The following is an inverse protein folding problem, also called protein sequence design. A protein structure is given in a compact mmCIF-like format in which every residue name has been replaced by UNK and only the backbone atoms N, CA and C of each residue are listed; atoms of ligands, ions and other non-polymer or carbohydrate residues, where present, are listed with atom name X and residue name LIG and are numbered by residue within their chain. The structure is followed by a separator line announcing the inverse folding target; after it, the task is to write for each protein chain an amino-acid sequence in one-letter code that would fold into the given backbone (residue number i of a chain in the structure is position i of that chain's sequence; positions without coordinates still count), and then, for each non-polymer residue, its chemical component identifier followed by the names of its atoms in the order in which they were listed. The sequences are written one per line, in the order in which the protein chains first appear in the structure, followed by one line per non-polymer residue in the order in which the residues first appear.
data_IF_697149937969
#
_entry.id   IF_697149937969
#
_cell.length_a   1.000
_cell.length_b   1.000
_cell.length_c   1.000
_cell.angle_alpha   90.00
_cell.angle_beta   90.00
_cell.angle_gamma   90.00
#
_symmetry.space_group_name_H-M   'P 1'
#
loop_
_entity.id
_entity.type
_entity.pdbx_description
1 polymer ?
#
# COMPACT_ATOMS: atom_id res chain seq x y z
N UNK A 1 0.37 15.27 -23.22
CA UNK A 1 1.94 14.16 -23.57
C UNK A 1 1.94 12.53 -23.47
N UNK A 2 2.32 12.05 -24.84
CA UNK A 2 1.88 10.97 -25.22
C UNK A 2 1.86 10.14 -23.51
N UNK A 3 1.06 9.10 -23.19
CA UNK A 3 1.14 8.18 -22.24
C UNK A 3 1.99 6.87 -23.29
N UNK A 4 3.52 7.01 -23.27
CA UNK A 4 4.31 5.76 -23.62
C UNK A 4 3.58 4.40 -23.30
N UNK A 5 3.43 4.04 -23.91
CA UNK A 5 2.37 2.37 -23.42
C UNK A 5 3.87 1.81 -22.61
N UNK A 6 4.12 1.89 -21.44
CA UNK A 6 5.66 1.08 -20.89
C UNK A 6 5.00 -0.32 -20.56
N UNK A 7 3.46 -0.68 -20.64
CA UNK A 7 3.20 -1.90 -19.87
C UNK A 7 3.64 -2.67 -21.21
N UNK A 8 2.92 -2.79 -22.41
CA UNK A 8 4.04 -3.48 -23.47
C UNK A 8 5.04 -3.69 -24.00
N UNK A 9 6.09 -2.96 -23.22
CA UNK A 9 7.60 -2.75 -22.97
C UNK A 9 7.22 -4.19 -21.61
N UNK A 10 7.43 -3.77 -20.69
CA UNK A 10 7.37 -4.57 -20.14
C UNK A 10 7.35 -6.02 -20.09
N UNK A 11 5.81 -6.11 -20.85
CA UNK A 11 5.51 -7.58 -20.80
C UNK A 11 6.69 -7.92 -22.26
N UNK A 12 6.99 -7.51 -22.69
CA UNK A 12 8.04 -7.58 -24.19
C UNK A 12 9.29 -8.34 -23.49
N UNK A 13 10.12 -7.47 -22.32
CA UNK A 13 11.09 -7.59 -21.53
C UNK A 13 10.59 -8.95 -20.54
N UNK A 14 9.45 -9.50 -20.27
CA UNK A 14 9.33 -10.55 -19.48
C UNK A 14 9.33 -11.83 -20.44
N UNK A 15 8.35 -11.54 -21.36
CA UNK A 15 8.40 -12.43 -22.45
C UNK A 15 9.73 -12.71 -22.87
N UNK A 16 10.90 -12.42 -22.74
CA UNK A 16 12.27 -12.18 -23.78
C UNK A 16 12.94 -12.94 -22.62
N UNK A 17 12.61 -12.43 -21.07
CA UNK A 17 13.44 -13.31 -20.24
C UNK A 17 12.98 -14.47 -19.81
N UNK A 18 11.70 -14.99 -19.85
CA UNK A 18 10.91 -16.01 -20.34
C UNK A 18 11.58 -17.19 -21.38
N UNK A 19 11.64 -16.38 -22.31
CA UNK A 19 12.37 -17.53 -23.38
C UNK A 19 13.98 -17.32 -23.43
N UNK A 20 14.28 -16.85 -22.46
CA UNK A 20 16.07 -17.15 -22.37
C UNK A 20 16.71 -16.17 -23.24
N UNK A 21 16.00 -15.13 -24.06
CA UNK A 21 16.69 -13.87 -24.59
C UNK A 21 17.78 -12.79 -23.87
N UNK A 22 18.16 -13.06 -22.98
CA UNK A 22 18.82 -12.25 -21.69
C UNK A 22 19.48 -11.13 -22.32
N UNK A 23 20.07 -10.98 -23.23
CA UNK A 23 20.81 -9.88 -24.26
C UNK A 23 19.54 -8.76 -24.74
N UNK A 24 18.32 -9.04 -25.03
CA UNK A 24 17.00 -8.47 -25.55
C UNK A 24 17.01 -7.35 -23.99
N UNK A 25 16.76 -8.41 -22.66
CA UNK A 25 16.22 -7.98 -21.80
C UNK A 25 17.03 -6.87 -21.25
N UNK A 26 18.62 -7.27 -21.15
CA UNK A 26 19.36 -5.85 -20.92
C UNK A 26 19.32 -4.70 -21.74
N UNK A 27 19.12 -5.01 -23.00
CA UNK A 27 19.36 -3.96 -24.18
C UNK A 27 18.01 -2.84 -23.86
N UNK A 28 16.40 -3.54 -23.81
CA UNK A 28 15.51 -3.08 -23.42
C UNK A 28 15.43 -2.37 -22.12
N UNK A 29 15.95 -3.27 -21.34
CA UNK A 29 16.01 -2.19 -19.82
C UNK A 29 16.60 -1.24 -20.24
N UNK A 30 18.02 -0.97 -20.40
CA UNK A 30 18.67 0.08 -20.42
C UNK A 30 18.24 0.93 -21.19
N UNK A 31 17.40 0.93 -22.47
CA UNK A 31 16.76 1.90 -23.24
C UNK A 31 15.58 2.08 -22.81
N UNK A 32 14.62 1.09 -21.73
CA UNK A 32 13.68 1.87 -20.43
C UNK A 32 14.15 3.32 -19.90
N UNK A 33 15.18 2.75 -19.29
CA UNK A 33 15.85 3.34 -18.11
C UNK A 33 16.16 5.30 -18.63
N UNK A 34 16.80 4.85 -20.08
CA UNK A 34 16.90 5.98 -20.53
C UNK A 34 15.69 6.89 -20.97
N UNK A 35 15.11 6.21 -21.40
CA UNK A 35 13.99 7.32 -21.82
C UNK A 35 13.01 7.78 -20.16
N UNK A 36 13.09 7.23 -19.10
CA UNK A 36 12.65 7.63 -17.94
C UNK A 36 13.61 8.64 -17.33
N UNK A 37 14.66 8.89 -17.56
CA UNK A 37 15.84 9.79 -17.07
C UNK A 37 15.87 10.72 -17.89
N UNK A 38 15.24 10.46 -18.98
CA UNK A 38 15.15 11.81 -19.41
C UNK A 38 14.05 12.76 -19.75
N UNK A 39 12.47 11.75 -19.38
CA UNK A 39 11.57 12.34 -19.12
C UNK A 39 11.58 13.02 -17.23
N UNK A 40 12.30 12.15 -16.68
CA UNK A 40 12.74 13.28 -14.86
C UNK A 40 12.98 14.37 -15.18
N UNK A 41 14.41 14.25 -16.19
CA UNK A 41 14.90 15.68 -16.41
C UNK A 41 14.31 16.64 -16.69
N UNK A 42 13.52 16.29 -17.72
CA UNK A 42 12.38 17.41 -17.83
C UNK A 42 11.31 17.97 -17.21
N UNK A 43 10.78 17.23 -16.49
CA UNK A 43 10.24 17.74 -14.93
C UNK A 43 10.80 18.31 -14.35
N UNK A 44 12.21 18.08 -13.86
CA UNK A 44 13.12 18.91 -13.45
C UNK A 44 13.34 19.81 -13.27
N UNK A 45 13.91 20.44 -14.71
CA UNK A 45 13.77 21.43 -15.12
C UNK A 45 12.63 22.41 -15.23
N UNK A 46 11.30 21.92 -15.12
CA UNK A 46 10.32 22.81 -14.80
C UNK A 46 9.76 23.08 -13.43
N UNK A 47 9.92 21.89 -12.78
CA UNK A 47 9.57 22.59 -11.13
C UNK A 47 10.17 22.34 -10.19
N UNK A 48 11.50 22.25 -10.36
CA UNK A 48 12.47 22.62 -9.23
C UNK A 48 12.80 24.27 -8.83
N UNK A 49 13.43 24.62 -8.31
CA UNK A 49 13.78 26.04 -7.66
C UNK A 49 14.26 26.54 -8.77
N UNK A 50 14.65 27.81 -8.94
CA UNK A 50 15.77 28.34 -9.94
C UNK A 50 17.34 28.01 -9.48
N UNK A 51 17.31 28.12 -8.31
CA UNK A 51 19.08 27.76 -7.80
C UNK A 51 19.36 26.27 -8.37
N UNK A 52 18.36 25.30 -8.12
CA UNK A 52 18.67 24.11 -8.58
C UNK A 52 18.48 23.80 -9.93
N UNK A 53 17.58 24.32 -10.65
CA UNK A 53 17.51 24.16 -12.13
C UNK A 53 18.84 24.99 -13.13
N UNK A 54 19.45 25.95 -12.41
CA UNK A 54 20.85 26.64 -12.58
C UNK A 54 22.12 25.28 -12.58
N UNK A 55 21.70 24.58 -11.94
CA UNK A 55 23.13 23.66 -11.55
C UNK A 55 22.50 22.49 -12.63
N UNK A 56 21.77 21.97 -12.84
CA UNK A 56 20.77 21.25 -13.73
C UNK A 56 21.28 21.38 -14.72
N UNK A 57 21.16 23.02 -15.36
CA UNK A 57 21.69 23.24 -16.69
C UNK A 57 23.41 23.11 -16.73
N UNK A 58 23.57 23.72 -15.74
CA UNK A 58 25.31 23.75 -15.71
C UNK A 58 25.34 22.28 -16.34
N UNK A 59 25.14 21.20 -15.70
CA UNK A 59 25.51 20.11 -15.71
C UNK A 59 25.19 19.68 -17.09
N UNK A 60 23.84 19.73 -17.63
CA UNK A 60 23.57 19.19 -18.80
C UNK A 60 24.89 20.29 -19.90
N UNK A 61 25.22 21.34 -20.17
CA UNK A 61 25.65 21.96 -20.64
C UNK A 61 27.20 20.95 -20.80
N UNK A 62 27.77 20.99 -19.45
CA UNK A 62 29.43 20.14 -19.12
C UNK A 62 29.45 18.53 -20.09
N UNK A 63 28.21 17.70 -19.34
CA UNK A 63 28.13 16.93 -20.51
C UNK A 63 27.89 16.77 -21.73
N UNK A 64 27.08 17.68 -22.47
CA UNK A 64 26.85 17.43 -23.31
C UNK A 64 27.60 18.54 -24.64
N UNK A 65 28.62 18.93 -23.72
CA UNK A 65 29.82 19.66 -24.45
C UNK A 65 29.51 21.11 -25.31
N UNK A 66 28.11 21.83 -24.37
CA UNK A 66 27.61 22.75 -25.06
C UNK A 66 26.49 22.44 -26.52
N UNK A 67 27.07 21.51 -27.04
CA UNK A 67 26.37 20.80 -28.50
C UNK A 67 25.73 19.74 -28.08
N UNK A 68 25.08 19.43 -27.48
CA UNK A 68 24.02 18.54 -27.14
C UNK A 68 23.08 18.41 -25.62
N UNK A 69 22.15 18.50 -25.82
CA UNK A 69 20.14 18.08 -24.77
C UNK A 69 20.67 17.23 -24.35
N UNK A 70 19.58 16.92 -23.15
CA UNK A 70 19.05 15.65 -22.55
C UNK A 70 18.84 14.73 -23.24
N UNK A 71 17.89 15.32 -24.39
CA UNK A 71 17.05 14.36 -25.58
C UNK A 71 18.16 13.49 -26.61
N UNK A 72 19.69 14.07 -26.86
CA UNK A 72 20.64 13.24 -27.72
C UNK A 72 21.40 12.46 -26.69
N UNK A 73 20.90 12.50 -25.25
CA UNK A 73 22.08 11.69 -24.43
C UNK A 73 21.93 10.66 -24.56
N UNK A 74 22.78 9.72 -24.24
CA UNK A 74 22.76 8.09 -24.07
C UNK A 74 22.88 7.63 -22.93
N UNK A 75 22.22 6.59 -22.77
CA UNK A 75 21.61 5.87 -21.21
C UNK A 75 23.60 6.40 -19.87
N UNK A 76 24.48 6.30 -20.50
CA UNK A 76 25.90 6.71 -19.67
C UNK A 76 26.14 7.92 -19.76
N UNK A 77 25.81 8.74 -20.26
CA UNK A 77 25.62 10.31 -20.38
C UNK A 77 24.11 10.58 -19.81
N UNK A 78 23.27 10.19 -19.33
CA UNK A 78 22.41 10.37 -18.42
C UNK A 78 22.66 9.86 -16.68
N UNK A 79 23.05 8.41 -16.95
CA UNK A 79 23.88 8.32 -15.49
C UNK A 79 24.87 9.43 -15.00
N UNK A 80 25.76 9.70 -15.86
CA UNK A 80 26.79 11.00 -15.61
C UNK A 80 25.93 12.33 -15.20
N UNK A 81 25.22 12.76 -15.60
CA UNK A 81 24.17 13.86 -15.54
C UNK A 81 23.84 13.76 -14.26
N UNK A 82 23.11 12.79 -13.94
CA UNK A 82 22.46 12.73 -12.56
C UNK A 82 23.13 12.37 -11.67
N UNK A 83 24.30 11.53 -11.70
CA UNK A 83 25.52 12.01 -10.70
C UNK A 83 25.88 13.29 -10.36
N UNK A 84 26.47 13.42 -11.21
CA UNK A 84 26.80 15.13 -11.41
C UNK A 84 25.60 16.20 -10.54
N UNK A 85 24.71 16.45 -11.19
CA UNK A 85 23.69 17.07 -10.72
C UNK A 85 23.10 16.77 -9.64
N UNK A 86 23.46 15.64 -8.59
CA UNK A 86 22.57 14.91 -7.56
C UNK A 86 21.22 15.33 -7.60
N UNK A 87 20.85 15.12 -9.11
CA UNK A 87 19.26 15.23 -8.96
C UNK A 87 18.16 14.68 -8.55
N UNK A 88 18.69 13.11 -7.94
CA UNK A 88 17.58 12.45 -7.26
C UNK A 88 17.69 12.78 -5.43
N UNK A 89 19.17 13.69 -5.71
CA UNK A 89 18.70 14.32 -4.43
C UNK A 89 18.33 15.28 -4.40
N UNK A 90 18.53 16.47 -4.96
CA UNK A 90 17.47 17.59 -5.25
C UNK A 90 16.19 17.30 -5.45
N UNK A 91 15.65 16.08 -5.51
CA UNK A 91 13.76 16.24 -7.04
C UNK A 91 13.40 15.54 -4.85
N UNK A 92 14.33 14.27 -4.43
CA UNK A 92 13.78 14.36 -3.08
C UNK A 92 13.34 15.25 -2.24
N UNK A 93 14.30 15.93 -1.83
CA UNK A 93 13.87 17.20 -0.98
C UNK A 93 12.85 18.07 -1.07
N UNK A 94 12.57 17.99 -2.38
CA UNK A 94 10.90 18.38 -2.92
C UNK A 94 9.91 18.06 -3.22
N UNK A 95 10.28 16.48 -3.51
CA UNK A 95 8.77 15.73 -4.11
C UNK A 95 8.47 15.06 -2.66
N UNK A 96 8.87 14.97 -1.35
CA UNK A 96 8.28 14.29 -0.06
C UNK A 96 8.24 12.39 -0.58
N UNK A 97 8.79 12.32 -2.01
CA UNK A 97 9.27 11.19 -2.14
C UNK A 97 10.69 10.46 -1.73
N UNK A 98 10.77 9.68 -1.25
CA UNK A 98 11.85 8.68 -0.66
C UNK A 98 12.31 7.88 -2.16
N UNK A 99 13.68 8.86 -2.67
CA UNK A 99 14.32 8.16 -3.86
C UNK A 99 15.78 7.69 -3.42
N UNK A 100 15.95 7.07 -2.52
CA UNK A 100 16.97 6.28 -1.56
C UNK A 100 17.20 5.42 -2.22
N UNK A 101 16.19 4.56 -2.84
CA UNK A 101 16.22 3.46 -3.19
C UNK A 101 16.87 3.43 -5.03
N UNK A 102 16.42 4.61 -5.42
CA UNK A 102 17.15 5.26 -6.56
C UNK A 102 18.23 5.92 -6.83
N UNK A 103 18.86 5.98 -5.84
CA UNK A 103 20.39 6.06 -5.01
C UNK A 103 21.43 5.46 -5.20
N UNK A 104 21.07 3.74 -4.30
CA UNK A 104 21.41 3.19 -4.22
C UNK A 104 21.66 1.85 -5.56
N UNK A 105 20.63 2.20 -6.58
CA UNK A 105 21.01 1.55 -8.06
C UNK A 105 22.05 1.63 -8.71
N UNK A 106 23.39 0.67 -8.94
CA UNK A 106 24.39 0.88 -9.56
C UNK A 106 24.30 0.67 -11.10
N UNK A 107 23.85 1.81 -11.55
CA UNK A 107 23.20 2.09 -12.90
C UNK A 107 24.73 1.82 -13.77
N UNK A 108 25.65 2.16 -13.19
CA UNK A 108 27.30 2.40 -14.23
C UNK A 108 27.18 0.99 -14.84
N UNK A 109 27.02 -0.26 -13.41
CA UNK A 109 26.82 -1.82 -14.07
C UNK A 109 26.12 -2.26 -14.80
N UNK A 110 24.97 -1.57 -15.22
CA UNK A 110 23.97 -1.96 -16.43
C UNK A 110 24.56 -1.76 -17.24
N UNK A 111 24.95 0.03 -17.73
CA UNK A 111 25.72 0.56 -18.66
C UNK A 111 26.94 -0.39 -19.05
N UNK A 112 27.80 -0.53 -18.30
CA UNK A 112 28.82 -1.59 -18.66
C UNK A 112 28.46 -2.96 -18.94
N UNK A 113 27.20 -3.42 -18.68
CA UNK A 113 26.48 -4.73 -19.10
C UNK A 113 26.08 -4.19 -20.76
N UNK A 114 25.55 -3.86 -20.90
CA UNK A 114 24.69 -2.98 -21.68
C UNK A 114 25.59 -2.95 -23.08
N UNK A 115 26.65 -2.03 -22.80
CA UNK A 115 27.97 -1.93 -23.53
C UNK A 115 28.92 -3.03 -24.07
N UNK A 116 28.87 -4.33 -22.78
CA UNK A 116 29.57 -5.25 -23.48
C UNK A 116 28.92 -6.37 -24.61
N UNK A 117 27.37 -6.13 -24.10
CA UNK A 117 26.30 -6.76 -25.17
C UNK A 117 26.27 -6.13 -26.67
N UNK A 118 26.38 -5.14 -26.59
CA UNK A 118 26.20 -3.88 -28.35
C UNK A 118 27.72 -4.06 -28.98
N UNK A 119 28.67 -4.44 -27.83
CA UNK A 119 30.34 -3.81 -28.90
C UNK A 119 30.78 -5.00 -28.91
N UNK A 120 30.91 -5.89 -27.60
CA UNK A 120 32.11 -6.91 -27.43
C UNK A 120 31.55 -8.42 -27.77
N UNK A 121 29.85 -8.29 -28.36
CA UNK A 121 29.71 -9.81 -28.51
C UNK A 121 29.29 -10.81 -27.50
N UNK A 122 29.36 -10.37 -26.20
CA UNK A 122 29.38 -10.91 -24.84
C UNK A 122 28.04 -11.25 -24.51
N UNK A 123 27.60 -12.68 -23.91
CA UNK A 123 26.09 -13.07 -23.40
C UNK A 123 26.34 -12.97 -22.47
N UNK A 124 24.77 -12.73 -22.21
CA UNK A 124 24.29 -12.48 -20.52
C UNK A 124 24.04 -13.88 -19.78
N UNK A 125 23.99 -13.96 -18.70
CA UNK A 125 23.44 -14.81 -17.89
C UNK A 125 21.70 -14.66 -18.03
N UNK A 126 21.23 -15.14 -17.40
CA UNK A 126 19.97 -15.47 -16.56
C UNK A 126 19.45 -14.79 -15.63
N UNK A 127 20.71 -14.77 -14.27
CA UNK A 127 20.72 -13.92 -13.35
C UNK A 127 21.37 -12.61 -13.74
N UNK A 128 22.15 -11.88 -14.68
CA UNK A 128 22.09 -10.92 -14.60
C UNK A 128 20.92 -9.90 -15.63
N UNK A 129 20.37 -10.72 -16.13
CA UNK A 129 19.12 -10.10 -17.15
C UNK A 129 18.13 -9.88 -16.03
N UNK A 130 17.57 -10.77 -14.95
CA UNK A 130 16.59 -11.19 -13.75
C UNK A 130 17.23 -9.78 -12.86
N UNK A 131 18.44 -9.27 -12.43
CA UNK A 131 18.98 -8.14 -11.94
C UNK A 131 18.41 -7.16 -12.20
N UNK A 132 18.62 -6.60 -13.77
CA UNK A 132 18.55 -5.69 -14.43
C UNK A 132 17.40 -5.26 -14.36
N UNK A 133 15.97 -6.56 -14.58
CA UNK A 133 15.07 -6.26 -15.03
C UNK A 133 14.27 -5.78 -13.75
N UNK A 134 14.80 -6.63 -12.86
CA UNK A 134 13.94 -6.03 -11.19
C UNK A 134 14.72 -4.63 -10.77
N UNK A 135 15.83 -4.28 -11.17
CA UNK A 135 15.92 -2.67 -11.00
C UNK A 135 15.33 -1.84 -11.57
N UNK A 136 14.88 -2.25 -13.01
CA UNK A 136 14.23 -1.49 -13.94
C UNK A 136 12.29 -1.19 -13.56
N UNK A 137 11.81 -2.47 -12.16
CA UNK A 137 10.67 -2.81 -12.09
C UNK A 137 10.88 -1.43 -10.70
N UNK A 138 12.05 -2.07 -9.93
CA UNK A 138 12.10 -0.98 -9.14
C UNK A 138 12.10 0.69 -8.73
N UNK A 139 12.88 1.01 -10.60
CA UNK A 139 13.24 2.26 -10.90
C UNK A 139 11.73 2.91 -10.67
N UNK A 140 10.78 1.98 -12.25
CA UNK A 140 9.38 2.31 -12.59
C UNK A 140 8.59 2.89 -11.10
N UNK A 141 8.74 1.50 -9.74
CA UNK A 141 7.80 1.86 -8.16
C UNK A 141 8.54 2.51 -8.12
N UNK A 142 9.11 3.28 -7.52
CA UNK A 142 9.36 4.79 -6.83
C UNK A 142 9.25 6.03 -7.54
N UNK A 143 8.42 6.08 -8.91
CA UNK A 143 8.74 7.09 -9.56
C UNK A 143 6.94 7.15 -9.81
N UNK A 144 6.45 6.15 -8.98
CA UNK A 144 4.87 6.04 -9.32
C UNK A 144 4.28 5.62 -10.53
N UNK A 145 5.30 5.26 -11.26
CA UNK A 145 5.08 4.73 -12.79
C UNK A 145 5.11 3.34 -12.55
N UNK A 146 4.38 2.87 -11.74
CA UNK A 146 4.49 1.23 -11.88
C UNK A 146 3.14 0.57 -11.55
N UNK A 147 2.04 1.81 -11.93
CA UNK A 147 0.40 1.53 -11.69
C UNK A 147 -0.21 1.17 -13.00
N UNK A 148 0.67 0.50 -14.09
CA UNK A 148 0.59 0.57 -15.98
C UNK A 148 0.10 -1.04 -15.68
N UNK A 149 0.72 -2.25 -14.58
CA UNK A 149 0.57 -3.43 -14.95
C UNK A 149 -0.90 -3.46 -14.32
N UNK A 150 -1.50 -2.99 -13.48
CA UNK A 150 -2.68 -3.17 -12.34
C UNK A 150 -3.48 -2.24 -13.33
N UNK A 151 -3.27 -1.56 -14.07
CA UNK A 151 -4.45 -0.38 -14.75
C UNK A 151 -4.96 -1.55 -16.18
N UNK A 152 -3.41 -2.24 -16.72
CA UNK A 152 -4.03 -3.26 -17.54
C UNK A 152 -4.30 -4.06 -17.54
N UNK A 153 -4.07 -4.54 -16.58
CA UNK A 153 -5.41 -5.76 -15.97
C UNK A 153 -6.51 -6.00 -15.79
N UNK A 154 -6.83 -4.55 -15.29
CA UNK A 154 -7.94 -3.73 -14.91
C UNK A 154 -8.96 -3.93 -16.66
N UNK A 155 -7.85 -3.30 -17.59
CA UNK A 155 -8.58 -3.19 -18.66
C UNK A 155 -8.91 -4.07 -19.88
N UNK A 156 -8.29 -5.46 -19.86
CA UNK A 156 -8.24 -7.00 -20.46
C UNK A 156 -8.99 -7.77 -19.56
N UNK A 157 -9.03 -7.52 -18.12
CA UNK A 157 -10.41 -8.17 -17.55
C UNK A 157 -11.64 -7.95 -17.75
N UNK A 158 -12.07 -6.47 -17.62
CA UNK A 158 -13.16 -6.00 -18.51
C UNK A 158 -13.76 -6.10 -19.67
N UNK A 159 -12.87 -7.23 -20.53
CA UNK A 159 -13.35 -7.14 -21.75
C UNK A 159 -13.50 -8.70 -22.01
N UNK A 160 -13.64 -9.23 -21.24
CA UNK A 160 -13.68 -10.97 -21.67
C UNK A 160 -15.23 -10.98 -20.71
N UNK A 161 -15.40 -10.58 -19.65
CA UNK A 161 -16.62 -10.91 -18.77
C UNK A 161 -18.15 -11.10 -19.28
N UNK A 162 -17.93 -11.09 -21.08
CA UNK A 162 -19.16 -11.56 -21.51
C UNK A 162 -19.24 -12.62 -22.37
N UNK A 163 -18.79 -13.58 -22.84
CA UNK A 163 -18.53 -14.65 -23.48
C UNK A 163 -17.54 -15.33 -23.00
N UNK A 164 -18.19 -16.40 -21.95
CA UNK A 164 -17.39 -17.63 -21.53
C UNK A 164 -17.86 -18.15 -20.12
N UNK A 165 -19.04 -18.51 -19.94
CA UNK A 165 -19.12 -19.48 -18.55
C UNK A 165 -19.17 -20.98 -18.97
N UNK A 166 -18.17 -21.38 -19.19
CA UNK A 166 -17.82 -22.58 -19.31
C UNK A 166 -16.30 -23.33 -18.94
N UNK A 167 -15.81 -24.12 -18.19
CA UNK A 167 -14.85 -24.73 -17.45
C UNK A 167 -13.74 -24.19 -17.81
N UNK A 168 -12.86 -24.87 -16.67
CA UNK A 168 -11.60 -25.24 -16.22
C UNK A 168 -10.81 -24.15 -15.73
N UNK A 169 -10.70 -24.14 -13.93
CA UNK A 169 -9.96 -24.47 -13.19
C UNK A 169 -8.19 -23.46 -13.57
N UNK A 170 -7.88 -22.14 -13.09
CA UNK A 170 -6.54 -22.24 -12.11
C UNK A 170 -6.41 -20.94 -11.38
N UNK A 171 -6.41 -20.86 -10.02
CA UNK A 171 -6.58 -20.00 -8.87
C UNK A 171 -5.24 -19.04 -9.17
N UNK A 172 -5.06 -17.97 -9.67
CA UNK A 172 -3.71 -17.45 -9.36
C UNK A 172 -4.75 -16.28 -8.67
N UNK A 173 -4.13 -16.42 -7.24
CA UNK A 173 -4.24 -15.37 -6.09
C UNK A 173 -3.49 -14.29 -5.95
N UNK A 174 -3.58 -13.62 -6.67
CA UNK A 174 -3.01 -12.32 -6.57
C UNK A 174 -3.49 -11.37 -5.18
N UNK A 175 -2.98 -12.40 -4.06
CA UNK A 175 -2.90 -11.42 -2.71
C UNK A 175 -2.24 -9.89 -2.60
N UNK A 176 -3.72 -9.28 -2.63
CA UNK A 176 -3.16 -7.93 -2.39
C UNK A 176 -1.99 -7.60 -1.18
N UNK A 177 -0.96 -7.66 -1.11
CA UNK A 177 -0.06 -7.37 -0.01
C UNK A 177 -0.30 -6.10 0.47
N UNK A 178 -0.92 -6.05 1.90
CA UNK A 178 -1.55 -4.72 2.78
C UNK A 178 -0.26 -4.23 3.40
N UNK A 179 0.92 -4.95 3.51
CA UNK A 179 1.99 -4.39 4.26
C UNK A 179 3.41 -5.07 3.24
N UNK A 180 4.16 -4.14 3.50
CA UNK A 180 5.73 -4.28 2.98
C UNK A 180 6.22 -4.87 4.27
N UNK A 181 6.99 -6.32 3.98
CA UNK A 181 7.52 -6.89 4.41
C UNK A 181 9.26 -6.26 4.39
N UNK A 182 10.09 -5.87 5.40
CA UNK A 182 11.23 -5.46 5.37
C UNK A 182 12.20 -6.18 5.82
N UNK A 183 12.66 -7.23 5.29
CA UNK A 183 13.23 -8.97 5.55
C UNK A 183 14.25 -7.99 6.53
N UNK A 184 15.53 -7.32 5.98
CA UNK A 184 16.76 -7.16 6.52
C UNK A 184 16.48 -6.39 7.63
N UNK A 185 15.13 -5.54 8.50
CA UNK A 185 15.17 -4.95 9.18
C UNK A 185 13.94 -5.87 10.29
N UNK A 186 13.59 -6.61 9.70
CA UNK A 186 12.59 -7.26 10.47
C UNK A 186 11.77 -6.28 10.97
N UNK A 187 11.07 -5.55 9.80
CA UNK A 187 9.97 -4.38 9.51
C UNK A 187 8.67 -4.67 9.05
N UNK A 188 7.91 -4.64 9.61
CA UNK A 188 6.45 -5.04 8.68
C UNK A 188 5.78 -3.47 8.56
N UNK A 189 6.37 -2.75 7.42
CA UNK A 189 5.82 -1.14 7.38
C UNK A 189 4.36 -1.44 6.17
N UNK A 190 2.96 -0.38 7.21
CA UNK A 190 1.64 -0.16 6.03
C UNK A 190 2.42 0.66 5.18
N UNK A 191 2.32 0.59 3.53
CA UNK A 191 2.93 1.40 2.44
C UNK A 191 1.58 2.69 2.43
N UNK A 192 0.27 2.61 3.49
CA UNK A 192 -0.70 3.96 3.32
C UNK A 192 -0.16 4.88 3.81
N UNK A 193 0.14 4.75 5.45
CA UNK A 193 0.31 5.35 6.21
C UNK A 193 2.40 5.21 6.73
N UNK A 194 2.78 4.66 6.30
CA UNK A 194 4.25 4.75 6.80
C UNK A 194 4.56 3.87 8.28
N UNK A 195 3.55 3.54 9.06
CA UNK A 195 3.01 3.00 10.22
C UNK A 195 3.86 1.83 10.26
N UNK A 196 5.02 1.33 11.35
CA UNK A 196 4.84 0.16 12.01
C UNK A 196 4.01 -0.70 12.18
N UNK A 197 3.63 -2.23 11.86
CA UNK A 197 3.05 -2.79 12.32
C UNK A 197 3.52 -4.16 12.76
N UNK A 198 3.21 -5.22 13.23
CA UNK A 198 3.55 -6.26 13.97
C UNK A 198 2.70 -7.13 13.72
N UNK A 199 2.57 -8.55 12.96
CA UNK A 199 1.81 -9.86 13.07
C UNK A 199 2.08 -10.56 14.31
N UNK A 200 0.60 -10.94 14.60
CA UNK A 200 0.54 -12.05 15.91
C UNK A 200 -0.07 -13.19 15.03
N UNK A 201 0.14 -14.53 15.40
CA UNK A 201 -0.50 -15.57 15.16
C UNK A 201 -1.73 -15.31 16.13
N UNK A 202 -3.33 -15.90 15.99
CA UNK A 202 -4.55 -15.32 16.71
C UNK A 202 -4.75 -16.07 18.21
N UNK A 203 -4.25 -17.19 18.42
CA UNK A 203 -3.76 -17.79 19.25
C UNK A 203 -2.94 -17.28 20.25
N UNK A 204 -1.90 -16.71 19.83
CA UNK A 204 -0.87 -15.88 20.78
C UNK A 204 -1.44 -14.82 21.40
N UNK A 205 -2.42 -13.64 20.51
CA UNK A 205 -2.66 -12.47 21.01
C UNK A 205 -3.95 -12.67 21.97
N UNK A 206 -5.03 -14.08 21.52
CA UNK A 206 -6.04 -14.46 21.82
C UNK A 206 -5.32 -14.86 23.74
N UNK A 207 -4.53 -15.44 23.64
CA UNK A 207 -3.67 -16.16 25.14
C UNK A 207 -3.51 -14.93 26.18
N UNK A 208 -2.51 -14.15 25.29
CA UNK A 208 -2.19 -12.48 25.93
C UNK A 208 -3.84 -12.33 26.64
N UNK A 209 -4.68 -11.85 26.05
CA UNK A 209 -5.95 -11.04 26.69
C UNK A 209 -6.38 -12.14 27.34
N UNK A 210 -6.58 -13.80 27.33
CA UNK A 210 -6.65 -14.50 28.63
C UNK A 210 -5.56 -14.17 30.10
N UNK A 211 -4.93 -13.99 29.61
CA UNK A 211 -3.80 -13.92 30.89
C UNK A 211 -3.95 -12.34 31.85
N UNK A 212 -3.91 -11.39 30.70
CA UNK A 212 -4.35 -10.02 31.04
C UNK A 212 -6.02 -9.81 32.22
N UNK A 213 -6.82 -10.66 31.28
CA UNK A 213 -8.19 -11.02 31.90
C UNK A 213 -7.90 -11.76 33.22
N UNK A 214 -7.33 -12.65 33.34
CA UNK A 214 -7.30 -13.86 34.63
C UNK A 214 -6.10 -13.01 35.72
N UNK A 215 -4.93 -11.70 35.83
CA UNK A 215 -4.67 -11.11 36.44
C UNK A 215 -5.79 -10.08 37.14
N UNK A 216 -6.68 -9.66 35.93
CA UNK A 216 -7.51 -8.72 36.45
C UNK A 216 -8.58 -9.07 37.36
N UNK A 217 -8.73 -9.79 36.66
CA UNK A 217 -9.82 -10.63 37.71
C UNK A 217 -9.45 -10.85 39.02
N UNK A 218 -7.85 -11.46 39.21
CA UNK A 218 -7.65 -11.65 40.18
C UNK A 218 -7.42 -10.26 41.08
N UNK A 219 -7.09 -9.31 40.38
CA UNK A 219 -6.71 -7.77 40.95
C UNK A 219 -8.58 -6.88 41.45
N UNK A 220 -9.10 -7.63 41.32
CA UNK A 220 -10.68 -7.07 41.20
C UNK A 220 -10.84 -5.85 40.37
N UNK A 221 -10.74 -5.58 39.36
CA UNK A 221 -10.34 -4.63 38.47
C UNK A 221 -11.45 -4.68 36.90
N UNK A 222 -11.98 -3.58 36.88
CA UNK A 222 -13.02 -3.48 35.71
C UNK A 222 -12.76 -3.71 34.47
N UNK A 223 -12.53 -5.36 34.11
CA UNK A 223 -12.04 -5.67 32.84
C UNK A 223 -12.70 -5.19 31.67
N UNK A 224 -14.08 -5.15 31.86
CA UNK A 224 -14.96 -4.71 30.46
C UNK A 224 -13.98 -3.03 30.32
N UNK A 225 -14.22 -2.38 31.30
CA UNK A 225 -13.82 -0.58 31.44
C UNK A 225 -12.21 -0.82 30.85
N UNK A 226 -10.92 -1.25 31.09
CA UNK A 226 -10.01 -1.74 30.63
C UNK A 226 -10.22 -2.04 28.99
N UNK A 227 -10.47 -3.09 28.76
CA UNK A 227 -10.99 -3.51 27.56
C UNK A 227 -11.28 -2.26 26.49
N UNK A 228 -12.58 -1.94 26.73
CA UNK A 228 -13.29 -0.58 26.26
C UNK A 228 -12.31 0.40 26.01
N UNK A 229 -12.06 0.75 26.99
CA UNK A 229 -10.94 2.17 27.37
C UNK A 229 -9.37 1.91 26.07
N UNK A 230 -9.08 0.43 26.24
CA UNK A 230 -7.92 0.23 25.05
C UNK A 230 -8.42 0.39 23.39
N UNK A 231 -9.45 -0.17 23.58
CA UNK A 231 -10.23 -0.74 22.22
C UNK A 231 -10.50 0.76 21.20
N UNK A 232 -11.00 1.72 22.56
CA UNK A 232 -11.05 3.29 22.07
C UNK A 232 -10.39 4.00 22.06
N UNK A 233 -9.21 3.84 22.82
CA UNK A 233 -7.90 4.86 22.04
C UNK A 233 -7.23 4.61 21.21
N UNK A 234 -7.19 3.33 20.49
CA UNK A 234 -7.01 2.21 19.65
C UNK A 234 -7.50 3.09 18.42
N UNK A 235 -8.92 2.73 18.76
CA UNK A 235 -9.76 2.91 17.05
C UNK A 235 -9.36 5.15 17.08
N UNK A 236 -9.53 5.47 18.38
CA UNK A 236 -9.70 6.97 17.84
C UNK A 236 -8.43 7.44 16.76
N UNK A 237 -6.94 6.91 17.83
CA UNK A 237 -5.96 6.89 17.03
C UNK A 237 -6.19 6.33 15.61
N UNK A 238 -6.54 5.27 14.89
CA UNK A 238 -6.69 5.05 13.35
C UNK A 238 -7.25 5.69 13.09
N UNK A 239 -8.63 5.90 13.41
CA UNK A 239 -9.98 6.83 13.04
C UNK A 239 -9.05 8.03 12.40
N UNK A 240 -8.66 8.84 13.59
CA UNK A 240 -7.65 10.56 12.92
C UNK A 240 -6.96 10.09 11.75
N UNK A 241 -5.79 9.23 12.13
CA UNK A 241 -5.00 9.09 10.58
C UNK A 241 -5.86 8.33 9.34
N UNK A 242 -6.78 7.75 9.49
CA UNK A 242 -7.35 7.38 7.93
C UNK A 242 -8.11 8.07 7.61
N UNK A 243 -8.71 9.39 8.33
CA UNK A 243 -9.63 10.48 8.32
C UNK A 243 -9.19 11.71 7.41
N UNK A 244 -8.02 12.03 8.35
CA UNK A 244 -6.93 13.27 7.36
C UNK A 244 -6.39 12.28 6.05
N UNK A 245 -5.89 11.51 6.12
CA UNK A 245 -5.38 10.66 4.87
C UNK A 245 -6.26 10.60 3.51
N UNK A 246 -7.66 10.08 3.71
CA UNK A 246 -8.34 10.63 3.03
C UNK A 246 -9.04 11.71 2.29
N UNK A 247 -8.96 12.62 3.16
CA UNK A 247 -9.67 14.02 2.38
C UNK A 247 -8.65 14.33 2.26
N UNK A 248 -7.28 13.95 2.06
CA UNK A 248 -6.23 14.79 1.54
C UNK A 248 -6.28 13.87 0.00
N UNK A 249 -6.84 12.59 -0.48
CA UNK A 249 -6.70 11.62 -1.30
C UNK A 249 -8.02 11.94 -2.51
N UNK A 250 -9.19 12.08 -1.85
CA UNK A 250 -9.97 11.56 -2.39
C UNK A 250 -11.43 13.38 -2.53
N UNK A 251 -11.12 14.17 -3.02
CA UNK A 251 -12.22 15.48 -3.43
C UNK A 251 -13.43 14.24 -2.81
N UNK A 252 -14.14 15.67 -1.90
CA UNK A 252 -15.68 15.02 -1.68
C UNK A 252 -15.90 13.37 -1.22
N UNK A 253 -15.33 12.87 -0.18
CA UNK A 253 -15.76 11.56 0.32
C UNK A 253 -16.84 11.96 1.45
N UNK A 254 -17.69 11.39 0.78
CA UNK A 254 -18.58 10.75 1.52
C UNK A 254 -18.24 9.84 3.41
N UNK A 255 -18.98 10.05 3.91
CA UNK A 255 -19.14 9.41 5.13
C UNK A 255 -19.35 8.20 5.26
N UNK A 256 -20.17 7.19 4.23
CA UNK A 256 -20.38 6.26 4.06
C UNK A 256 -19.13 5.56 3.51
N UNK A 257 -18.86 5.93 2.55
CA UNK A 257 -17.61 5.78 1.65
C UNK A 257 -16.57 5.70 2.73
N UNK A 258 -16.16 6.68 4.06
CA UNK A 258 -15.07 6.49 4.63
C UNK A 258 -15.57 5.14 5.55
N UNK A 259 -16.17 5.07 6.25
CA UNK A 259 -16.89 3.78 6.79
C UNK A 259 -16.48 2.23 6.47
N UNK A 260 -17.07 2.40 4.90
CA UNK A 260 -16.73 1.34 3.87
C UNK A 260 -15.38 0.84 3.88
N UNK A 261 -14.33 1.59 3.74
CA UNK A 261 -13.35 1.99 3.65
C UNK A 261 -12.70 1.58 4.44
N UNK A 262 -13.01 2.03 5.79
CA UNK A 262 -12.37 1.26 7.04
C UNK A 262 -12.56 -0.10 7.63
N UNK A 263 -13.88 -0.34 7.35
CA UNK A 263 -14.23 -1.80 7.14
C UNK A 263 -13.36 -2.96 6.21
N UNK A 264 -13.29 -2.64 5.08
CA UNK A 264 -12.34 -3.15 4.41
C UNK A 264 -10.52 -3.13 4.50
N UNK A 265 -10.81 -1.89 5.29
CA UNK A 265 -9.13 -1.69 5.25
C UNK A 265 -8.68 -3.28 6.84
N UNK A 266 -9.65 -2.94 7.86
CA UNK A 266 -9.27 -3.97 8.86
C UNK A 266 -9.71 -5.29 8.63
N UNK A 267 -10.75 -5.63 7.61
CA UNK A 267 -10.99 -6.97 7.00
C UNK A 267 -9.69 -7.23 6.41
N UNK A 268 -9.05 -6.39 5.43
CA UNK A 268 -7.68 -7.07 4.66
C UNK A 268 -6.58 -7.19 5.57
N UNK A 269 -6.64 -6.36 6.76
CA UNK A 269 -5.08 -6.48 8.02
C UNK A 269 -5.46 -7.76 8.79
N UNK A 270 -6.26 -8.43 8.89
CA UNK A 270 -7.39 -9.80 9.61
C UNK A 270 -8.10 -9.80 11.03
N UNK A 271 -8.43 -8.47 10.83
CA UNK A 271 -9.78 -8.41 12.06
C UNK A 271 -10.83 -9.25 12.21
N UNK A 272 -10.80 -9.94 10.96
CA UNK A 272 -12.44 -10.82 10.29
C UNK A 272 -12.93 -10.10 9.06
N UNK A 273 -13.77 -10.29 8.78
CA UNK A 273 -14.77 -9.58 7.69
C UNK A 273 -15.79 -8.66 8.19
N UNK A 274 -15.22 -7.18 8.42
CA UNK A 274 -16.10 -6.37 8.30
C UNK A 274 -17.17 -6.03 7.30
N UNK A 275 -17.83 -5.68 7.32
CA UNK A 275 -19.11 -4.69 7.29
C UNK A 275 -19.75 -3.69 7.27
N UNK A 276 -20.45 -2.58 7.28
CA UNK A 276 -21.22 -1.93 7.55
C UNK A 276 -22.52 -1.92 6.64
N UNK A 277 -23.54 -1.37 7.45
CA UNK A 277 -25.21 -0.88 6.68
C UNK A 277 -25.57 -0.26 8.38
N UNK A 278 -24.49 0.97 7.40
CA UNK A 278 -25.41 2.88 8.87
C UNK A 278 -26.30 3.09 7.62
N UNK A 279 -26.89 3.93 8.37
CA UNK A 279 -27.70 5.16 7.72
C UNK A 279 -27.35 6.44 8.38
N UNK A 280 -26.82 7.59 7.49
CA UNK A 280 -26.84 8.44 8.25
C UNK A 280 -27.64 9.78 8.04
N UNK A 281 -28.50 10.31 8.71
CA UNK A 281 -29.38 11.24 8.62
C UNK A 281 -28.82 12.67 8.51
N UNK A 282 -28.22 13.37 7.57
CA UNK A 282 -27.76 14.82 7.57
C UNK A 282 -28.77 15.50 7.92
N UNK A 283 -29.81 15.97 7.75
CA UNK A 283 -30.98 16.45 8.34
C UNK A 283 -30.52 16.84 9.75
N UNK A 284 -31.03 15.56 10.32
CA UNK A 284 -30.80 15.47 11.92
C UNK A 284 -29.95 14.88 12.62
N UNK A 285 -28.57 14.96 12.19
CA UNK A 285 -26.93 14.61 12.57
C UNK A 285 -27.35 13.52 13.88
N UNK A 286 -28.25 12.34 12.80
CA UNK A 286 -28.16 11.03 13.59
C UNK A 286 -27.86 9.84 12.83
N UNK A 287 -27.31 8.58 13.62
CA UNK A 287 -27.24 7.96 12.99
C UNK A 287 -27.67 6.67 13.38
N UNK A 288 -28.19 5.82 12.61
CA UNK A 288 -28.26 4.45 12.89
C UNK A 288 -27.38 3.24 12.02
N UNK A 289 -28.04 1.99 12.38
CA UNK A 289 -27.59 0.87 11.89
C UNK A 289 -26.31 0.34 12.54
N UNK A 290 -25.69 -0.66 11.89
CA UNK A 290 -25.25 -1.97 12.29
C UNK A 290 -23.99 -2.18 11.99
N UNK A 291 -22.82 -2.45 12.13
CA UNK A 291 -21.61 -3.39 11.97
C UNK A 291 -21.87 -4.66 12.07
N UNK A 292 -21.25 -5.16 11.35
CA UNK A 292 -20.96 -7.01 11.17
C UNK A 292 -19.40 -7.20 10.94
N UNK A 293 -19.16 -7.97 11.75
CA UNK A 293 -17.78 -9.07 11.83
C UNK A 293 -18.11 -10.56 11.50
N UNK A 294 -17.89 -10.56 10.40
CA UNK A 294 -17.63 -12.46 10.10
C UNK A 294 -15.80 -13.04 10.77
N UNK A 295 -16.14 -13.98 11.05
CA UNK A 295 -14.62 -14.49 11.42
C UNK A 295 -13.86 -13.55 12.44
N UNK A 296 -14.45 -13.24 13.88
CA UNK A 296 -13.99 -12.18 14.85
C UNK A 296 -12.52 -13.10 15.21
N UNK A 297 -11.41 -12.31 14.93
CA UNK A 297 -10.37 -13.00 16.00
C UNK A 297 -10.49 -13.75 17.21
N UNK A 298 -11.12 -12.75 17.60
CA UNK A 298 -11.45 -12.89 19.20
C UNK A 298 -12.42 -14.31 19.72
N UNK A 299 -13.30 -15.02 18.54
CA UNK A 299 -13.80 -15.67 18.61
C UNK A 299 -12.85 -17.23 17.92
N UNK A 300 -12.13 -16.83 17.77
CA UNK A 300 -10.88 -18.11 17.04
C UNK A 300 -10.46 -19.36 17.97
N UNK A 301 -10.94 -20.34 18.27
CA UNK A 301 -10.73 -21.56 18.52
C UNK A 301 -11.22 -21.40 20.08
N UNK A 302 -11.45 -20.50 20.93
CA UNK A 302 -11.91 -20.68 21.90
C UNK A 302 -12.25 -21.13 22.82
N UNK A 303 -11.51 -21.76 24.09
CA UNK A 303 -12.55 -22.39 24.87
C UNK A 303 -13.30 -21.77 26.37
N UNK A 304 -12.79 -20.51 26.54
CA UNK A 304 -13.39 -19.29 27.35
C UNK A 304 -14.80 -18.74 27.19
N UNK A 305 -15.78 -19.02 27.84
CA UNK A 305 -16.61 -18.14 27.56
C UNK A 305 -16.70 -16.55 28.22
N UNK A 306 -15.36 -16.40 28.42
CA UNK A 306 -15.34 -15.12 29.05
C UNK A 306 -15.46 -13.70 28.22
N UNK A 307 -16.75 -13.11 27.98
CA UNK A 307 -16.91 -12.52 27.40
C UNK A 307 -16.61 -10.91 27.00
N UNK A 308 -15.53 -10.46 28.28
CA UNK A 308 -15.15 -9.35 28.95
C UNK A 308 -14.22 -8.44 27.57
N UNK A 309 -13.39 -9.76 27.22
CA UNK A 309 -12.42 -8.78 26.08
C UNK A 309 -13.08 -8.85 24.61
N UNK A 310 -14.18 -9.03 24.42
CA UNK A 310 -15.32 -8.84 23.19
C UNK A 310 -15.56 -6.89 23.53
N UNK A 311 -15.54 -6.63 24.95
CA UNK A 311 -15.39 -4.84 25.13
C UNK A 311 -14.56 -4.27 23.84
N UNK A 312 -12.99 -5.00 23.92
CA UNK A 312 -12.32 -4.30 22.96
C UNK A 312 -12.84 -3.65 21.34
N UNK A 313 -13.48 -4.37 21.36
CA UNK A 313 -13.90 -4.15 19.72
C UNK A 313 -15.33 -3.45 19.57
N UNK A 314 -15.95 -3.31 21.05
CA UNK A 314 -16.89 -2.49 21.00
C UNK A 314 -16.03 -0.98 21.26
N UNK A 315 -15.34 -0.53 21.78
CA UNK A 315 -14.35 0.54 22.40
C UNK A 315 -13.60 1.26 21.01
N UNK A 316 -12.88 -0.28 20.07
CA UNK A 316 -12.70 0.06 18.74
C UNK A 316 -13.47 0.96 17.78
N UNK A 317 -14.60 -0.31 17.50
CA UNK A 317 -15.84 0.21 16.86
C UNK A 317 -15.88 2.41 17.02
N UNK A 318 -16.12 2.04 18.48
CA UNK A 318 -16.63 3.42 19.26
C UNK A 318 -15.81 4.31 18.30
N UNK A 319 -14.39 4.05 18.88
CA UNK A 319 -13.10 5.81 18.45
C UNK A 319 -13.15 5.61 17.16
N UNK A 320 -12.69 4.35 16.25
CA UNK A 320 -12.89 4.74 14.96
C UNK A 320 -14.11 5.86 14.54
N UNK A 321 -15.62 5.29 14.82
CA UNK A 321 -16.66 5.94 14.19
C UNK A 321 -17.06 7.64 14.95
N UNK A 322 -16.42 7.90 15.88
CA UNK A 322 -16.58 8.96 16.51
C UNK A 322 -15.60 9.92 15.52
N UNK A 323 -14.23 9.68 15.71
CA UNK A 323 -13.17 10.53 14.62
C UNK A 323 -14.03 10.28 13.15
N UNK A 324 -14.45 9.62 12.21
CA UNK A 324 -14.96 9.79 10.87
C UNK A 324 -16.32 10.46 11.02
N UNK A 325 -17.03 10.51 11.92
CA UNK A 325 -18.12 11.33 12.21
C UNK A 325 -17.73 12.98 12.82
N UNK A 326 -16.25 13.14 13.21
CA UNK A 326 -16.15 14.94 13.85
C UNK A 326 -16.47 14.95 14.57
N UNK A 327 -16.56 14.15 15.48
CA UNK A 327 -16.68 14.03 17.36
C UNK A 327 -18.12 13.57 17.31
N UNK A 328 -18.99 13.33 16.60
CA UNK A 328 -20.41 12.25 17.48
C UNK A 328 -19.93 11.21 18.01
N UNK A 329 -20.44 11.61 19.34
CA UNK A 329 -20.63 10.45 20.24
C UNK A 329 -21.17 9.39 20.00
N UNK A 330 -20.75 8.51 19.37
CA UNK A 330 -22.11 6.80 19.21
C UNK A 330 -22.02 5.76 20.33
N UNK A 331 -23.26 5.01 20.51
CA UNK A 331 -23.16 4.45 21.48
C UNK A 331 -23.54 2.78 20.54
N UNK A 332 -22.78 2.05 21.22
CA UNK A 332 -22.43 0.75 20.53
C UNK A 332 -22.62 -0.49 21.19
N UNK A 333 -24.06 -0.91 20.67
CA UNK A 333 -24.44 -2.15 21.47
C UNK A 333 -23.97 -3.44 20.63
N UNK A 334 -23.60 -4.11 21.40
CA UNK A 334 -23.08 -5.93 20.70
C UNK A 334 -24.66 -6.50 21.09
N UNK A 335 -24.91 -7.24 19.95
CA UNK A 335 -26.18 -8.49 19.63
C UNK A 335 -25.58 -9.89 20.36
N UNK A 336 -25.66 -9.81 21.63
CA UNK A 336 -25.28 -11.17 22.32
C UNK A 336 -26.15 -12.24 21.57
N UNK A 337 -27.29 -12.25 21.51
CA UNK A 337 -28.62 -13.26 20.50
C UNK A 337 -27.54 -13.79 19.24
N UNK A 338 -26.89 -13.22 18.54
CA UNK A 338 -26.34 -13.38 17.64
C UNK A 338 -24.69 -13.38 17.89
N UNK A 339 -24.35 -13.66 18.95
CA UNK A 339 -22.66 -13.58 19.54
C UNK A 339 -22.47 -15.00 19.32
N UNK A 340 -21.15 -14.96 17.98
CA UNK A 340 -20.53 -16.24 17.95
C UNK A 340 -20.01 -17.56 19.01
N UNK A 341 -19.24 -16.08 19.92
CA UNK A 341 -18.83 -16.89 21.28
C UNK A 341 -20.12 -17.43 22.10
N UNK A 342 -21.54 -16.57 22.28
CA UNK A 342 -22.20 -17.46 22.80
C UNK A 342 -23.22 -19.05 22.12
N UNK A 343 -22.97 -18.95 20.65
CA UNK A 343 -23.35 -19.85 20.09
C UNK A 343 -22.92 -20.35 18.68
N UNK A 344 -22.05 -21.54 18.47
CA UNK A 344 -21.09 -21.72 17.45
C UNK A 344 -22.11 -21.63 16.59
N UNK A 345 -23.54 -21.70 16.20
CA UNK A 345 -24.17 -21.49 14.74
C UNK A 345 -24.55 -20.31 14.14
N UNK A 346 -24.05 -18.81 15.30
CA UNK A 346 -23.81 -17.82 14.86
C UNK A 346 -21.93 -17.56 14.02
N UNK A 347 -22.39 -17.10 13.07
CA UNK A 347 -20.99 -17.21 12.14
C UNK A 347 -20.37 -15.17 12.31
N UNK A 348 -21.50 -14.30 12.62
CA UNK A 348 -21.14 -12.75 12.58
C UNK A 348 -21.43 -12.29 13.97
N UNK A 349 -20.66 -11.36 14.66
CA UNK A 349 -20.66 -10.67 15.35
C UNK A 349 -21.59 -9.10 14.76
N UNK A 350 -22.61 -8.50 15.47
CA UNK A 350 -23.31 -7.84 15.25
C UNK A 350 -23.43 -6.64 16.22
N UNK A 351 -22.77 -5.42 15.69
CA UNK A 351 -22.80 -3.75 16.70
C UNK A 351 -23.61 -3.27 15.85
N UNK A 352 -24.67 -2.96 17.20
CA UNK A 352 -25.92 -1.81 16.51
C UNK A 352 -25.23 -0.47 16.89
N UNK A 353 -25.52 0.14 16.36
CA UNK A 353 -25.22 1.82 16.42
C UNK A 353 -26.21 2.60 16.44
N UNK A 354 -26.15 3.19 17.55
CA UNK A 354 -27.17 4.69 18.03
C UNK A 354 -26.40 5.82 18.20
N UNK A 355 -27.00 6.92 18.05
CA UNK A 355 -26.11 8.55 18.25
C UNK A 355 -26.74 8.23 19.72
N UNK A 356 -25.19 8.64 20.46
CA UNK A 356 -25.61 8.68 22.25
C UNK A 356 -26.25 10.11 22.53
N UNK A 357 -27.41 9.73 23.46
CA UNK A 357 -28.29 10.89 23.98
C UNK A 357 -27.73 11.30 25.27
N UNK A 358 -26.89 12.10 25.32
CA UNK A 358 -26.41 12.48 26.96
C UNK A 358 -28.10 13.45 27.03
#
# INVERSE_FOLDING_TARGET
MEQKNYTNKFSFIQQSLDGGEYDVVIKESATLFEVAMKQIFHQAITKLPFADRKELQKAEEEIGKGNKGVDDFTFGQLVGLYRQSKLFKKWESYSNVDLGILTSLDLNSIVEMRNKLTHQGATCSKFEAELVFNYLKNFFASLGLADIEEAVEKVFDSKLTQQKVADNSNKDNTQKKIFNYLENRGLIINPSDESRNISFKVESINFIFETIVKELTNGNHDISSVFYKSGFASGEKFGAIMNEKWELQKDDISLEDKISLWCQFDSDVGWGKLSNNINIDYENFDISGHIELNENFQSYKRVSKNLEDCELMKGYISGVLEQLLSGLETKIECDMGKCPRENPFHKKCIFNISKEVN
#
